data_IF_674652418873
#
_entry.id   IF_674652418873
#
_cell.length_a   1.000
_cell.length_b   1.000
_cell.length_c   1.000
_cell.angle_alpha   90.00
_cell.angle_beta   90.00
_cell.angle_gamma   90.00
#
_symmetry.space_group_name_H-M   'P 1'
#
loop_
_entity.id
_entity.type
_entity.pdbx_description
1 polymer ?
#
# COMPACT_ATOMS: atom_id res chain seq x y z
N UNK A 1 -2.98 -12.62 23.37
CA UNK A 1 -3.16 -12.02 22.18
C UNK A 1 -2.36 -11.70 21.70
N UNK A 2 -1.98 -12.65 20.30
CA UNK A 2 -0.93 -11.59 19.17
C UNK A 2 -1.43 -10.77 18.01
N UNK A 3 -1.44 -9.59 19.00
CA UNK A 3 -2.91 -8.42 18.14
C UNK A 3 -1.54 -7.56 17.23
N UNK A 4 -1.30 -7.83 15.75
CA UNK A 4 -0.42 -7.07 15.31
C UNK A 4 -1.66 -5.90 14.85
N UNK A 5 -1.11 -4.73 14.64
CA UNK A 5 -1.72 -3.59 14.07
C UNK A 5 -1.60 -3.53 12.54
N UNK A 6 -2.86 -3.11 11.90
CA UNK A 6 -2.93 -2.56 10.23
C UNK A 6 -2.85 -1.53 10.79
N UNK A 7 -2.41 -0.82 9.71
CA UNK A 7 -2.39 0.89 9.64
C UNK A 7 -2.65 0.94 7.83
N UNK A 8 -3.90 1.56 7.09
CA UNK A 8 -4.17 1.81 5.93
C UNK A 8 -4.14 3.22 5.71
N UNK A 9 -2.87 3.52 4.86
CA UNK A 9 -2.93 4.81 4.00
C UNK A 9 -3.47 5.36 2.71
N UNK A 10 -3.92 4.08 2.10
CA UNK A 10 -4.80 4.13 1.33
C UNK A 10 -3.28 4.29 -0.51
N UNK A 11 -3.73 3.72 -1.19
CA UNK A 11 -3.75 4.16 -3.00
C UNK A 11 -4.16 4.97 -3.61
N UNK A 12 -5.35 5.71 -3.08
CA UNK A 12 -5.99 6.87 -3.61
C UNK A 12 -4.49 7.69 -3.06
N UNK A 13 -4.65 8.32 -1.86
CA UNK A 13 -3.69 9.09 -0.87
C UNK A 13 -2.30 9.36 -1.99
N UNK A 14 -1.30 8.22 -2.35
CA UNK A 14 -0.05 7.59 -2.61
C UNK A 14 -0.27 8.43 -4.24
N UNK A 15 -1.52 8.37 -4.92
CA UNK A 15 -1.11 8.59 -6.32
C UNK A 15 -1.54 10.20 -6.42
N UNK A 16 -2.21 11.00 -5.47
CA UNK A 16 -2.54 12.50 -5.32
C UNK A 16 -1.47 12.95 -4.86
N UNK A 17 -0.47 12.47 -3.93
CA UNK A 17 0.67 12.74 -3.76
C UNK A 17 1.73 12.86 -4.96
N UNK A 18 1.87 12.17 -5.70
CA UNK A 18 2.48 12.32 -6.44
C UNK A 18 2.30 12.70 -8.31
N UNK A 19 0.89 12.89 -8.18
CA UNK A 19 0.50 13.90 -9.44
C UNK A 19 0.82 15.08 -9.55
N UNK A 20 1.43 15.90 -8.38
CA UNK A 20 1.86 16.95 -8.43
C UNK A 20 3.78 17.21 -9.24
N UNK A 21 4.39 15.52 -8.86
CA UNK A 21 5.60 15.67 -9.37
C UNK A 21 5.52 14.70 -10.75
N UNK A 22 4.98 14.33 -11.62
CA UNK A 22 4.56 13.61 -12.84
C UNK A 22 3.10 14.10 -13.15
N UNK A 23 3.09 14.45 -14.56
CA UNK A 23 1.40 14.18 -15.54
C UNK A 23 1.02 12.90 -15.59
N UNK A 24 0.09 12.41 -15.21
CA UNK A 24 -0.38 11.39 -15.22
C UNK A 24 -1.71 11.59 -16.22
N UNK A 25 -1.80 10.16 -16.99
CA UNK A 25 -2.22 9.64 -18.07
C UNK A 25 -3.89 8.86 -17.63
N UNK A 26 -4.58 8.88 -18.58
CA UNK A 26 -6.24 8.83 -18.28
C UNK A 26 -6.10 7.28 -17.80
N UNK A 27 -5.05 6.48 -18.08
CA UNK A 27 -5.01 4.97 -17.66
C UNK A 27 -3.85 5.26 -16.95
N UNK A 28 -3.31 4.68 -15.83
CA UNK A 28 -1.92 4.74 -14.97
C UNK A 28 -1.82 3.19 -14.33
N UNK A 29 -0.80 2.70 -14.94
CA UNK A 29 -0.38 1.45 -14.34
C UNK A 29 0.33 1.48 -13.03
N UNK A 30 -0.22 0.61 -12.04
CA UNK A 30 0.08 0.59 -10.90
C UNK A 30 0.92 -0.80 -10.30
N UNK A 31 2.18 -0.72 -10.18
CA UNK A 31 3.04 -1.91 -9.53
C UNK A 31 3.02 -2.12 -8.06
N UNK A 32 2.71 -3.45 -7.38
CA UNK A 32 2.20 -3.70 -6.18
C UNK A 32 3.13 -4.82 -5.60
N UNK A 33 3.82 -4.37 -4.33
CA UNK A 33 4.42 -5.08 -3.73
C UNK A 33 4.13 -5.28 -2.30
N UNK A 34 4.06 -6.98 -1.49
CA UNK A 34 3.90 -7.31 -1.08
C UNK A 34 4.96 -8.20 -0.36
N UNK A 35 5.15 -7.69 1.12
CA UNK A 35 6.33 -8.29 1.54
C UNK A 35 6.61 -8.63 3.08
N UNK A 36 6.84 -9.71 4.01
CA UNK A 36 7.31 -9.57 4.97
C UNK A 36 8.53 -9.53 5.38
N UNK A 37 9.22 -8.58 6.36
CA UNK A 37 10.31 -8.30 6.58
C UNK A 37 10.62 -8.26 8.22
N UNK A 38 11.47 -9.37 8.71
CA UNK A 38 11.69 -9.36 9.92
C UNK A 38 12.47 -8.01 10.60
N UNK A 39 11.89 -6.99 11.32
CA UNK A 39 12.53 -5.46 11.64
C UNK A 39 13.77 -5.80 12.48
N UNK A 40 13.67 -6.67 13.08
CA UNK A 40 15.35 -7.31 13.84
C UNK A 40 15.14 -8.47 14.19
N UNK A 41 16.85 -8.77 14.30
CA UNK A 41 17.52 -9.93 14.70
C UNK A 41 17.53 -10.15 15.76
N UNK A 42 16.59 -9.45 16.76
CA UNK A 42 16.74 -9.91 18.52
C UNK A 42 15.26 -10.22 18.87
N UNK A 43 14.01 -9.75 17.84
CA UNK A 43 12.51 -10.02 18.57
C UNK A 43 11.74 -10.54 17.37
N UNK A 44 10.90 -11.47 17.72
CA UNK A 44 10.29 -11.79 16.50
C UNK A 44 9.05 -11.02 15.67
N UNK A 45 9.72 -9.67 15.98
CA UNK A 45 8.63 -8.49 15.15
C UNK A 45 8.55 -8.58 14.02
N UNK A 46 7.07 -8.52 13.42
CA UNK A 46 6.97 -8.97 12.06
C UNK A 46 6.59 -7.19 11.24
N UNK A 47 7.39 -7.38 10.24
CA UNK A 47 6.61 -5.96 9.57
C UNK A 47 6.22 -6.43 8.23
N UNK A 48 5.43 -6.19 7.59
CA UNK A 48 4.28 -6.45 6.10
C UNK A 48 4.04 -5.26 5.59
N UNK A 49 4.73 -4.26 4.84
CA UNK A 49 4.29 -3.38 3.99
C UNK A 49 3.66 -3.99 2.77
N UNK A 50 3.00 -3.00 2.49
CA UNK A 50 1.90 -3.10 0.83
C UNK A 50 2.61 -2.00 0.50
N UNK A 51 2.88 -2.00 -0.62
CA UNK A 51 3.97 -0.43 -1.28
C UNK A 51 3.46 -0.91 -2.96
N UNK A 52 3.47 0.55 -3.25
CA UNK A 52 3.29 0.88 -4.71
C UNK A 52 4.13 2.00 -5.27
N UNK A 53 4.27 1.54 -6.75
CA UNK A 53 4.56 3.01 -7.91
C UNK A 53 3.74 2.70 -8.72
N UNK A 54 3.81 4.13 -9.26
CA UNK A 54 3.45 4.14 -10.96
C UNK A 54 4.40 4.20 -11.73
N UNK A 55 4.02 3.21 -12.98
CA UNK A 55 4.66 2.88 -13.72
C UNK A 55 5.21 4.20 -14.69
N UNK A 56 6.00 4.47 -15.00
CA UNK A 56 7.45 3.82 -14.99
C UNK A 56 8.18 4.33 -14.00
N UNK A 57 7.38 5.78 -13.07
CA UNK A 57 8.23 6.00 -11.60
C UNK A 57 8.65 4.85 -10.79
N UNK A 58 9.41 3.66 -11.13
CA UNK A 58 10.06 3.11 -10.01
C UNK A 58 10.63 3.41 -8.82
N UNK A 59 11.25 5.06 -8.72
CA UNK A 59 11.76 5.45 -7.55
C UNK A 59 11.21 6.00 -6.40
N UNK A 60 9.41 6.12 -7.16
CA UNK A 60 8.69 6.45 -6.09
C UNK A 60 7.80 5.77 -5.57
N UNK A 61 8.18 4.90 -4.59
CA UNK A 61 7.35 3.93 -4.16
C UNK A 61 6.93 4.39 -2.85
N UNK A 62 5.91 3.96 -2.54
CA UNK A 62 5.21 4.47 -1.18
C UNK A 62 4.16 3.41 -0.55
N UNK A 63 3.95 4.01 0.61
CA UNK A 63 3.19 2.66 1.20
C UNK A 63 1.51 3.01 1.13
N UNK A 64 1.31 1.82 1.00
CA UNK A 64 -1.06 2.11 0.75
C UNK A 64 -0.96 1.40 2.41
N UNK A 65 -0.48 0.62 2.73
CA UNK A 65 -0.65 0.16 4.36
C UNK A 65 0.56 -0.41 4.96
N UNK A 66 0.35 -0.82 6.17
CA UNK A 66 1.50 -1.85 7.01
C UNK A 66 1.18 -2.38 8.02
N UNK A 67 1.51 -3.36 7.96
CA UNK A 67 1.03 -4.23 9.33
C UNK A 67 2.19 -4.21 10.39
N UNK A 68 2.14 -4.08 11.51
CA UNK A 68 3.11 -4.46 12.30
C UNK A 68 2.68 -5.31 13.53
N UNK A 69 3.45 -6.58 14.08
CA UNK A 69 3.03 -7.51 14.92
C UNK A 69 4.58 -8.30 15.65
N UNK A 70 4.03 -8.99 16.63
CA UNK A 70 5.02 -10.12 16.91
C UNK A 70 5.05 -11.56 16.52
N UNK A 71 3.71 -11.57 15.55
CA UNK A 71 3.58 -12.48 14.36
C UNK A 71 3.14 -12.69 13.18
N UNK A 72 3.44 -13.14 12.16
CA UNK A 72 2.71 -12.93 11.13
C UNK A 72 1.45 -13.07 11.12
N UNK A 73 0.66 -12.29 10.84
CA UNK A 73 -0.93 -12.26 10.37
C UNK A 73 -1.46 -13.36 10.67
N UNK A 74 -2.01 -14.08 11.59
CA UNK A 74 -3.43 -14.74 11.44
C UNK A 74 -4.06 -15.58 10.42
N UNK A 75 -4.66 -14.17 9.86
CA UNK A 75 -5.41 -14.39 8.67
C UNK A 75 -4.65 -13.10 7.67
N UNK A 76 -4.14 -13.35 6.58
CA UNK A 76 -3.74 -12.43 5.84
C UNK A 76 -4.70 -11.50 5.36
N UNK A 77 -5.88 -11.90 5.53
CA UNK A 77 -7.32 -11.67 5.10
C UNK A 77 -7.62 -10.10 5.52
N UNK A 78 -7.30 -9.97 6.57
CA UNK A 78 -7.14 -9.19 7.57
C UNK A 78 -6.58 -7.74 7.32
N UNK A 79 -5.48 -7.66 7.21
CA UNK A 79 -4.54 -6.96 6.86
C UNK A 79 -4.31 -6.03 4.87
N UNK A 80 -5.06 -7.25 3.79
CA UNK A 80 -5.36 -7.06 2.95
C UNK A 80 -6.80 -6.51 2.04
N UNK A 81 -7.49 -6.68 2.88
CA UNK A 81 -9.05 -6.29 3.34
C UNK A 81 -9.41 -4.80 2.58
N UNK A 82 -9.00 -4.01 3.52
CA UNK A 82 -8.89 -2.54 2.96
C UNK A 82 -8.19 -2.14 1.94
N UNK A 83 -7.32 -2.79 1.74
CA UNK A 83 -6.53 -2.77 0.40
C UNK A 83 -7.38 -3.04 -0.92
N UNK A 84 -7.84 -4.32 -0.94
CA UNK A 84 -8.41 -4.55 -2.19
C UNK A 84 -9.94 -4.25 -2.21
N UNK A 85 -10.06 -3.84 -1.06
CA UNK A 85 -11.99 -2.82 -1.17
C UNK A 85 -11.33 -1.68 -1.89
N UNK A 86 -10.45 -1.11 -1.64
CA UNK A 86 -10.08 0.44 -2.38
C UNK A 86 -9.28 0.14 -3.36
N UNK A 87 -8.73 -0.63 -4.20
CA UNK A 87 -8.07 -1.34 -5.59
C UNK A 87 -9.84 -1.33 -6.37
N UNK A 88 -11.00 -1.92 -5.56
CA UNK A 88 -11.97 -2.55 -6.45
C UNK A 88 -12.25 -1.27 -6.81
N UNK A 89 -12.67 -0.41 -5.92
CA UNK A 89 -13.16 0.77 -5.81
C UNK A 89 -12.27 1.60 -6.93
N UNK A 90 -11.12 1.84 -7.23
CA UNK A 90 -10.22 2.62 -7.91
C UNK A 90 -10.77 2.34 -9.59
N UNK A 91 -10.38 0.85 -9.55
CA UNK A 91 -10.15 -0.05 -10.81
C UNK A 91 -11.94 0.46 -11.70
N UNK A 92 -13.07 0.10 -10.75
CA UNK A 92 -14.63 0.45 -11.29
C UNK A 92 -14.59 2.03 -11.19
N UNK A 93 -14.21 2.80 -10.70
CA UNK A 93 -14.63 4.30 -10.45
C UNK A 93 -14.22 5.01 -11.18
N UNK A 94 -12.59 4.70 -11.35
CA UNK A 94 -11.48 5.73 -11.65
C UNK A 94 -10.94 6.60 -10.00
N UNK A 95 -9.93 7.46 -10.46
CA UNK A 95 -9.79 8.32 -9.66
C UNK A 95 -10.00 9.77 -9.86
N UNK A 96 -9.91 10.69 -9.64
CA UNK A 96 -9.91 12.10 -9.54
C UNK A 96 -8.78 12.42 -8.79
N UNK A 97 -7.66 13.38 -10.07
CA UNK A 97 -6.89 13.65 -9.66
C UNK A 97 -6.89 15.47 -9.42
N UNK A 98 -6.46 16.10 -8.40
CA UNK A 98 -6.61 17.54 -8.25
C UNK A 98 -5.59 17.92 -8.25
N UNK A 99 -5.42 18.34 -9.72
CA UNK A 99 -4.37 19.11 -10.22
C UNK A 99 -4.52 20.74 -9.77
N UNK A 100 -3.65 21.18 -9.06
CA UNK A 100 -3.25 22.55 -8.71
C UNK A 100 -2.55 23.18 -9.57
#
# INVERSE_FOLDING_TARGET
>A
EPNGIYYHIGLETGINMYSKIFSLDDIISIVIGIDGLPLSKSSSSQFWPILAYIFPYNNYVFPIGIYYGHDKPRDSNIFIKDFLAEMLKLSTNGIMINKI
#
